data_IF_196039495772
#
_entry.id   IF_196039495772
#
_cell.length_a   1.000
_cell.length_b   1.000
_cell.length_c   1.000
_cell.angle_alpha   90.00
_cell.angle_beta   90.00
_cell.angle_gamma   90.00
#
_symmetry.space_group_name_H-M   'P 1'
#
loop_
_entity.id
_entity.type
_entity.pdbx_description
1 polymer ?
#
# COMPACT_ATOMS: atom_id res chain seq x y z
N UNK A 1 11.38 10.96 20.76
CA UNK A 1 12.43 10.89 21.91
C UNK A 1 12.84 9.71 22.12
N UNK A 2 14.19 8.90 21.82
CA UNK A 2 14.22 7.88 21.87
C UNK A 2 14.58 7.77 23.51
N UNK A 3 14.21 7.07 24.52
CA UNK A 3 14.23 6.97 26.11
C UNK A 3 15.81 6.61 26.59
N UNK A 4 16.29 7.20 26.77
CA UNK A 4 17.52 6.44 27.52
C UNK A 4 17.98 5.46 28.05
N UNK A 5 16.66 4.51 28.49
CA UNK A 5 16.08 3.01 28.60
C UNK A 5 16.28 2.49 27.32
N UNK A 6 15.82 3.33 26.64
CA UNK A 6 15.81 2.13 25.06
C UNK A 6 17.19 2.21 24.65
N UNK A 7 18.09 3.30 24.29
CA UNK A 7 19.18 3.33 23.99
C UNK A 7 20.41 2.19 24.69
N UNK A 8 20.09 2.45 26.27
CA UNK A 8 20.71 1.21 26.62
C UNK A 8 20.09 0.18 26.37
N UNK A 9 19.13 -0.66 26.87
CA UNK A 9 18.66 -2.26 26.32
C UNK A 9 19.33 -2.35 24.24
N UNK A 10 19.01 -1.05 23.64
CA UNK A 10 20.13 -1.15 22.16
C UNK A 10 21.44 -2.28 22.85
N UNK A 11 22.05 -1.43 23.33
CA UNK A 11 23.49 -1.14 23.35
C UNK A 11 23.86 -2.59 23.80
N UNK A 12 22.75 -3.09 25.08
CA UNK A 12 23.29 -4.44 25.77
C UNK A 12 22.17 -5.79 24.87
N UNK A 13 21.45 -5.16 23.55
CA UNK A 13 21.40 -6.38 22.94
C UNK A 13 22.08 -5.89 21.96
N UNK A 14 23.11 -5.45 21.47
CA UNK A 14 24.01 -5.12 20.28
C UNK A 14 25.28 -6.38 20.72
N UNK A 15 25.81 -6.07 22.17
CA UNK A 15 26.80 -6.92 22.73
C UNK A 15 26.52 -8.13 22.90
N UNK A 16 25.45 -8.78 23.15
CA UNK A 16 24.72 -10.08 23.22
C UNK A 16 25.25 -11.03 22.12
N UNK A 17 25.65 -12.54 22.31
CA UNK A 17 25.47 -13.45 21.27
C UNK A 17 24.33 -14.40 21.28
N UNK A 18 23.53 -13.95 21.18
CA UNK A 18 21.79 -14.30 21.45
C UNK A 18 21.38 -13.97 19.95
N UNK A 19 20.64 -14.83 19.46
CA UNK A 19 19.50 -13.83 18.11
C UNK A 19 19.18 -12.88 18.43
N UNK A 20 19.52 -11.93 17.60
CA UNK A 20 18.76 -10.41 16.79
C UNK A 20 17.35 -10.33 16.51
N UNK A 21 16.59 -9.75 16.87
CA UNK A 21 15.08 -9.74 16.25
C UNK A 21 15.05 -8.40 16.14
N UNK A 22 15.22 -7.74 14.65
CA UNK A 22 14.67 -6.16 14.69
C UNK A 22 13.23 -5.74 13.68
N UNK A 23 12.31 -5.24 14.46
CA UNK A 23 10.77 -5.21 13.78
C UNK A 23 11.07 -3.65 14.00
N UNK A 24 10.56 -3.56 12.46
CA UNK A 24 10.24 -1.85 12.30
C UNK A 24 9.08 -1.84 11.32
N UNK A 25 8.19 -0.88 11.72
CA UNK A 25 7.17 -0.67 10.42
C UNK A 25 7.39 -0.18 9.09
N UNK A 26 7.08 -0.74 8.36
CA UNK A 26 7.75 -0.19 6.86
C UNK A 26 7.69 1.00 6.75
N UNK A 27 7.04 1.61 7.34
CA UNK A 27 6.51 3.25 7.08
C UNK A 27 7.56 3.55 7.61
N UNK A 28 8.42 3.22 8.17
CA UNK A 28 9.33 4.02 9.09
C UNK A 28 11.03 4.17 7.85
N UNK A 29 10.61 3.04 6.46
CA UNK A 29 11.86 2.90 5.45
C UNK A 29 11.68 4.60 4.74
N UNK A 30 10.16 5.06 4.87
CA UNK A 30 9.80 6.44 4.36
C UNK A 30 10.65 7.60 4.87
N UNK A 31 11.19 7.66 5.98
CA UNK A 31 12.31 8.51 6.32
C UNK A 31 13.14 8.36 6.51
N UNK A 32 14.39 9.41 6.47
CA UNK A 32 15.98 9.05 6.43
C UNK A 32 16.89 8.45 7.37
N UNK A 33 15.69 8.47 9.03
CA UNK A 33 16.24 8.21 9.69
C UNK A 33 16.02 6.76 10.19
N UNK A 34 14.81 6.54 9.91
CA UNK A 34 14.14 5.10 9.75
C UNK A 34 15.17 4.20 8.59
N UNK A 35 15.36 4.66 7.63
CA UNK A 35 15.81 4.07 6.75
C UNK A 35 17.51 3.82 6.98
N UNK A 36 18.40 4.88 7.53
CA UNK A 36 19.60 4.63 8.04
C UNK A 36 19.49 3.40 9.19
N UNK A 37 18.84 3.59 10.01
CA UNK A 37 18.28 2.45 11.46
C UNK A 37 18.26 1.11 10.98
N UNK A 38 17.59 0.82 9.77
CA UNK A 38 17.72 -0.22 9.16
C UNK A 38 19.07 -0.83 8.50
N UNK A 39 19.54 -0.08 7.50
CA UNK A 39 20.57 -0.19 6.75
C UNK A 39 21.57 -0.58 7.92
N UNK A 40 22.10 0.52 9.15
CA UNK A 40 23.30 0.06 9.75
C UNK A 40 22.85 -1.71 10.33
N UNK A 41 22.15 -1.69 11.10
CA UNK A 41 21.80 -3.17 11.33
C UNK A 41 21.63 -4.15 10.19
N UNK A 42 21.35 -3.96 9.45
CA UNK A 42 21.59 -4.74 8.08
C UNK A 42 23.25 -4.88 7.45
N UNK A 43 23.81 -4.21 8.03
CA UNK A 43 25.09 -4.19 7.48
C UNK A 43 26.34 -4.63 8.90
N UNK A 44 25.47 -4.88 10.19
CA UNK A 44 26.36 -5.21 10.85
C UNK A 44 25.59 -6.60 10.93
N UNK A 45 24.85 -7.46 10.92
CA UNK A 45 23.80 -8.55 11.34
C UNK A 45 23.54 -9.27 9.85
N UNK A 46 23.10 -8.72 8.74
CA UNK A 46 22.53 -9.39 7.50
C UNK A 46 23.35 -10.27 7.06
N UNK A 47 24.68 -10.54 7.24
CA UNK A 47 25.57 -11.34 6.45
C UNK A 47 24.94 -13.03 6.90
N UNK A 48 24.64 -13.33 7.91
CA UNK A 48 23.90 -14.26 8.50
C UNK A 48 22.32 -14.41 8.84
N UNK A 49 21.78 -13.42 8.43
CA UNK A 49 20.53 -13.19 9.12
C UNK A 49 19.75 -13.40 7.56
N UNK A 50 18.01 -13.32 7.91
CA UNK A 50 17.01 -13.49 7.08
C UNK A 50 16.57 -11.84 7.22
N UNK A 51 16.09 -11.25 5.88
CA UNK A 51 14.95 -10.55 6.01
C UNK A 51 13.54 -10.28 5.63
N UNK A 52 13.16 -10.26 6.21
CA UNK A 52 10.96 -10.70 6.00
C UNK A 52 10.37 -9.18 5.51
N UNK A 53 9.56 -9.21 4.63
CA UNK A 53 9.09 -8.24 4.12
C UNK A 53 7.69 -8.72 4.72
N UNK A 54 6.71 -8.19 5.59
CA UNK A 54 5.36 -8.46 5.30
C UNK A 54 4.55 -7.33 4.57
N UNK A 55 3.63 -7.67 4.12
CA UNK A 55 2.72 -6.99 3.09
C UNK A 55 3.55 -6.09 1.99
N UNK A 56 4.46 -7.28 1.24
CA UNK A 56 5.01 -7.09 0.12
C UNK A 56 4.52 -5.68 -0.61
N UNK A 57 3.47 -5.74 -1.30
CA UNK A 57 3.05 -4.93 -1.79
C UNK A 57 3.42 -3.22 -1.23
N UNK A 58 3.61 -3.03 -0.18
CA UNK A 58 4.44 -1.28 -0.18
C UNK A 58 5.23 -1.47 -0.53
N UNK A 59 5.85 -2.29 -0.89
CA UNK A 59 7.37 -1.82 -2.15
C UNK A 59 7.05 -2.33 -3.55
N UNK A 60 5.70 -2.36 -3.67
CA UNK A 60 5.46 -2.33 -5.18
C UNK A 60 5.71 -1.61 -6.57
N UNK A 61 6.19 -0.40 -5.81
CA UNK A 61 6.25 0.91 -6.59
C UNK A 61 7.77 1.10 -6.37
N UNK A 62 8.36 0.74 -7.79
CA UNK A 62 9.65 1.00 -7.71
C UNK A 62 10.67 2.22 -7.00
N UNK A 63 9.69 3.55 -7.55
CA UNK A 63 10.20 4.65 -7.62
C UNK A 63 10.02 5.36 -5.72
N UNK A 64 9.39 4.95 -5.09
CA UNK A 64 9.39 5.10 -3.70
C UNK A 64 10.39 4.95 -3.11
N UNK A 65 10.51 5.89 -2.20
CA UNK A 65 12.03 6.26 -1.71
C UNK A 65 11.86 4.87 -0.39
N UNK A 66 10.81 4.16 0.14
CA UNK A 66 11.01 3.25 0.89
C UNK A 66 11.27 1.95 0.38
N UNK A 67 10.75 1.81 -1.10
CA UNK A 67 11.25 0.84 -1.84
C UNK A 67 12.94 0.54 -2.07
N UNK A 68 13.41 1.53 -2.59
CA UNK A 68 14.51 1.88 -2.89
C UNK A 68 15.30 1.55 -1.58
N UNK A 69 14.97 1.79 -0.13
CA UNK A 69 15.72 1.84 0.66
C UNK A 69 15.48 0.77 1.34
N UNK A 70 14.51 -0.39 1.41
CA UNK A 70 14.21 -1.63 1.36
C UNK A 70 14.97 -2.75 0.79
N UNK A 71 15.36 -2.26 -0.80
CA UNK A 71 15.83 -3.30 -1.45
C UNK A 71 17.28 -2.86 -0.87
N UNK A 72 18.25 -1.63 -0.90
CA UNK A 72 19.72 -1.21 -0.69
C UNK A 72 19.92 -2.05 0.73
N UNK A 73 18.89 -2.12 2.17
CA UNK A 73 18.91 -2.76 3.53
C UNK A 73 19.01 -4.31 3.00
N UNK A 74 18.23 -4.82 2.32
CA UNK A 74 17.81 -6.37 1.69
C UNK A 74 19.02 -7.03 1.00
N UNK A 75 19.97 -6.30 0.76
CA UNK A 75 21.29 -6.60 -0.09
C UNK A 75 22.35 -6.96 0.76
N UNK A 76 22.31 -6.37 1.80
CA UNK A 76 23.04 -6.99 2.91
C UNK A 76 22.77 -8.47 3.73
N UNK A 77 21.68 -8.95 3.35
CA UNK A 77 20.59 -9.78 3.85
C UNK A 77 21.17 -11.26 3.20
N UNK A 78 21.75 -12.59 3.97
CA UNK A 78 21.49 -13.11 2.82
C UNK A 78 20.92 -13.86 2.54
N UNK A 79 19.33 -14.63 3.01
CA UNK A 79 18.32 -14.48 2.98
C UNK A 79 17.47 -13.43 2.99
N UNK A 80 16.17 -13.99 2.03
CA UNK A 80 15.20 -12.67 2.02
C UNK A 80 13.99 -13.30 1.80
N UNK A 81 12.60 -13.10 2.63
CA UNK A 81 11.36 -13.53 2.08
C UNK A 81 10.49 -12.29 2.12
N UNK A 82 9.66 -12.73 1.07
CA UNK A 82 8.23 -11.51 0.91
C UNK A 82 7.30 -12.42 1.22
N UNK A 83 6.06 -12.01 2.23
CA UNK A 83 5.14 -12.39 2.38
C UNK A 83 3.90 -11.09 2.07
N UNK A 84 2.73 -12.18 1.72
CA UNK A 84 1.61 -11.11 0.92
C UNK A 84 0.64 -11.89 0.98
N UNK A 85 -0.72 -11.38 0.94
CA UNK A 85 -1.89 -12.02 0.64
C UNK A 85 -2.44 -11.84 -0.30
N UNK A 86 -1.62 -10.66 -1.41
CA UNK A 86 -2.14 -10.61 -3.21
C UNK A 86 -0.71 -9.60 -3.56
N UNK A 87 0.03 -10.21 -4.24
CA UNK A 87 1.30 -9.87 -4.94
C UNK A 87 1.31 -8.49 -5.72
N UNK A 88 -0.13 -9.01 -6.70
CA UNK A 88 -0.20 -8.07 -7.75
C UNK A 88 -1.65 -7.09 -7.11
N UNK A 89 -1.73 -5.70 -7.18
CA UNK A 89 -2.89 -4.90 -6.93
C UNK A 89 -3.48 -4.53 -7.94
N UNK A 90 -2.56 -3.86 -8.80
CA UNK A 90 -3.12 -3.15 -10.26
C UNK A 90 -2.67 -3.69 -11.66
N UNK A 91 -1.47 -4.07 -11.20
CA UNK A 91 -0.65 -4.34 -12.49
C UNK A 91 0.19 -5.59 -12.44
N UNK A 92 0.28 -6.50 -12.95
CA UNK A 92 1.41 -7.34 -13.44
C UNK A 92 2.67 -6.54 -12.78
N UNK A 93 3.28 -5.37 -13.21
CA UNK A 93 4.38 -4.30 -13.33
C UNK A 93 4.60 -4.11 -10.97
N UNK A 94 3.24 -4.45 -10.60
CA UNK A 94 3.67 -4.47 -9.18
C UNK A 94 4.59 -5.69 -8.91
N UNK A 95 4.94 -6.62 -9.46
CA UNK A 95 5.76 -7.48 -9.14
C UNK A 95 7.38 -7.38 -9.06
N UNK A 96 7.90 -6.17 -10.59
CA UNK A 96 9.03 -6.32 -10.75
C UNK A 96 9.72 -5.53 -9.45
N UNK A 97 9.88 -4.51 -8.52
CA UNK A 97 10.56 -4.22 -7.33
C UNK A 97 10.61 -5.55 -6.06
N UNK A 98 9.12 -5.68 -6.14
CA UNK A 98 9.55 -7.22 -5.20
C UNK A 98 10.49 -8.44 -5.24
N UNK A 99 9.99 -8.88 -6.13
CA UNK A 99 11.30 -9.79 -7.17
C UNK A 99 12.70 -9.20 -6.79
N UNK A 100 12.74 -7.73 -7.90
CA UNK A 100 14.32 -7.39 -6.95
C UNK A 100 14.91 -7.38 -6.07
N UNK A 101 13.67 -7.11 -4.90
CA UNK A 101 14.21 -7.01 -3.21
C UNK A 101 14.72 -8.69 -3.29
N UNK A 102 13.90 -9.53 -3.53
CA UNK A 102 14.47 -10.83 -3.23
C UNK A 102 16.11 -11.45 -3.89
N UNK A 103 15.82 -10.88 -5.54
CA UNK A 103 17.23 -11.00 -6.52
C UNK A 103 16.69 -10.70 -7.51
N UNK A 104 17.47 -9.70 -8.21
CA UNK A 104 17.21 -9.43 -9.37
C UNK A 104 16.93 -9.95 -10.88
N UNK A 105 17.87 -11.25 -10.79
CA UNK A 105 17.55 -12.14 -11.07
C UNK A 105 16.77 -13.14 -11.43
N UNK A 106 15.49 -12.95 -10.93
CA UNK A 106 14.46 -14.20 -10.58
C UNK A 106 13.83 -14.27 -11.90
N UNK A 107 13.31 -12.73 -12.17
CA UNK A 107 12.57 -12.36 -13.23
C UNK A 107 13.14 -12.37 -14.67
N UNK A 108 15.18 -12.67 -14.62
CA UNK A 108 15.32 -12.54 -15.86
C UNK A 108 15.87 -11.50 -16.56
N UNK A 109 15.28 -10.05 -16.06
CA UNK A 109 15.99 -8.95 -16.79
C UNK A 109 16.36 -8.35 -15.93
N UNK A 110 17.32 -7.50 -17.33
CA UNK A 110 18.54 -6.53 -16.20
C UNK A 110 18.08 -4.87 -15.87
N UNK A 111 16.59 -4.26 -16.17
CA UNK A 111 15.89 -3.47 -16.27
C UNK A 111 14.39 -3.71 -15.98
N UNK A 112 13.56 -2.60 -15.46
CA UNK A 112 12.26 -2.91 -15.31
C UNK A 112 11.41 -2.44 -16.75
N UNK A 113 12.35 -1.29 -18.08
CA UNK A 113 11.97 -1.19 -18.81
C UNK A 113 11.79 -2.58 -19.96
N UNK A 114 13.17 -3.51 -19.23
CA UNK A 114 13.00 -4.79 -20.44
C UNK A 114 11.94 -5.72 -20.18
N UNK A 115 11.57 -5.65 -18.68
CA UNK A 115 10.73 -6.27 -18.27
C UNK A 115 9.43 -5.92 -18.50
N UNK A 116 8.99 -4.33 -18.68
CA UNK A 116 7.80 -4.13 -18.64
C UNK A 116 7.99 -4.32 -20.52
N UNK A 117 8.77 -4.02 -21.42
CA UNK A 117 8.35 -4.35 -22.70
C UNK A 117 7.92 -5.63 -23.05
N UNK A 118 8.51 -6.59 -22.51
CA UNK A 118 8.20 -8.31 -22.18
C UNK A 118 6.52 -8.11 -22.14
N UNK A 119 6.00 -7.87 -20.78
CA UNK A 119 4.99 -8.59 -20.30
C UNK A 119 3.65 -7.25 -20.56
N UNK A 120 4.19 -6.30 -21.01
CA UNK A 120 3.16 -5.19 -21.17
C UNK A 120 2.85 -4.41 -22.07
N UNK A 121 1.25 -4.13 -23.14
CA UNK A 121 1.43 -3.62 -23.77
C UNK A 121 1.12 -1.76 -24.01
N UNK A 122 1.77 -1.10 -24.80
CA UNK A 122 2.15 -0.16 -24.58
C UNK A 122 1.55 0.62 -25.56
N UNK A 123 0.66 1.49 -25.61
CA UNK A 123 0.45 2.72 -26.36
C UNK A 123 1.24 4.18 -26.30
N UNK A 124 1.91 4.82 -27.60
CA UNK A 124 2.22 6.18 -27.12
C UNK A 124 0.96 6.99 -27.57
N UNK A 125 0.22 7.70 -26.63
CA UNK A 125 -0.79 9.16 -26.62
C UNK A 125 0.00 10.12 -26.11
N UNK A 126 -1.13 11.17 -27.07
CA UNK A 126 -0.45 12.30 -27.34
C UNK A 126 -2.08 13.48 -26.60
N UNK A 127 -1.62 14.30 -25.65
CA UNK A 127 -2.03 15.11 -25.07
C UNK A 127 -1.56 16.68 -24.81
N UNK A 128 -2.40 17.37 -26.10
CA UNK A 128 -1.67 18.80 -26.87
C UNK A 128 -0.10 18.21 -27.19
N UNK A 129 0.90 19.03 -26.50
CA UNK A 129 2.34 18.63 -27.09
C UNK A 129 3.13 17.65 -26.12
N UNK A 130 2.41 17.34 -25.20
CA UNK A 130 3.00 16.12 -24.44
C UNK A 130 2.65 15.02 -25.21
N UNK A 131 3.91 13.75 -25.28
CA UNK A 131 3.54 12.28 -25.75
C UNK A 131 4.18 11.88 -24.73
N UNK A 132 2.75 10.79 -23.97
CA UNK A 132 3.44 9.86 -23.03
C UNK A 132 3.15 8.15 -23.31
N UNK A 133 3.52 7.52 -22.71
CA UNK A 133 3.54 6.05 -22.98
C UNK A 133 2.05 5.59 -22.29
N UNK A 134 0.90 5.10 -22.27
CA UNK A 134 0.27 4.48 -21.78
C UNK A 134 0.12 2.72 -21.68
N UNK A 135 0.25 2.43 -20.53
CA UNK A 135 -0.03 0.44 -20.71
C UNK A 135 -1.65 0.88 -20.93
N UNK A 136 -1.72 -0.29 -21.98
CA UNK A 136 -3.49 -0.41 -22.36
C UNK A 136 -3.93 -2.14 -22.12
N UNK A 137 -2.53 -2.88 -22.03
CA UNK A 137 -2.84 -4.24 -21.94
C UNK A 137 -1.58 -5.05 -21.53
N UNK A 138 -1.83 -6.51 -20.93
CA UNK A 138 -1.06 -7.63 -20.81
C UNK A 138 -0.82 -8.45 -21.61
N UNK A 139 0.64 -8.99 -21.54
CA UNK A 139 0.57 -10.27 -22.47
C UNK A 139 1.67 -11.09 -21.92
N UNK A 140 1.71 -12.52 -22.32
CA UNK A 140 2.60 -13.69 -21.80
C UNK A 140 2.34 -13.70 -20.39
N UNK A 141 1.05 -13.79 -20.08
CA UNK A 141 0.64 -13.70 -18.32
C UNK A 141 1.48 -15.34 -18.04
N UNK A 142 1.03 -15.90 -18.88
CA UNK A 142 1.55 -17.85 -18.24
C UNK A 142 3.22 -17.63 -18.48
N UNK A 143 3.77 -17.36 -19.06
CA UNK A 143 4.99 -16.86 -19.23
C UNK A 143 5.49 -16.69 -17.49
N UNK A 144 5.12 -15.31 -17.00
CA UNK A 144 5.53 -14.82 -16.03
C UNK A 144 4.74 -15.41 -14.70
N UNK A 145 3.91 -16.27 -15.21
CA UNK A 145 3.13 -17.07 -13.54
C UNK A 145 3.77 -18.47 -13.52
N UNK A 146 4.23 -18.66 -14.52
CA UNK A 146 5.22 -20.04 -14.80
C UNK A 146 7.12 -19.82 -14.18
N UNK A 147 7.36 -18.84 -14.46
CA UNK A 147 8.76 -18.15 -13.67
C UNK A 147 8.47 -17.84 -12.31
N UNK A 148 7.12 -17.05 -11.65
CA UNK A 148 6.90 -17.00 -10.57
C UNK A 148 6.83 -18.20 -9.34
N UNK A 149 5.98 -19.13 -10.18
CA UNK A 149 5.93 -20.81 -9.39
C UNK A 149 7.08 -21.25 -9.20
N UNK A 150 7.90 -20.70 -9.82
CA UNK A 150 9.62 -21.61 -9.24
C UNK A 150 10.16 -20.98 -8.11
N UNK A 151 10.22 -19.85 -7.85
CA UNK A 151 10.10 -19.65 -6.35
C UNK A 151 9.88 -19.06 -5.40
N UNK A 152 8.01 -19.12 -5.65
CA UNK A 152 6.57 -18.84 -5.10
C UNK A 152 6.37 -19.79 -4.61
N UNK A 153 4.98 -19.42 -3.28
CA UNK A 153 4.52 -20.92 -2.73
C UNK A 153 2.54 -19.79 -3.17
N UNK A 154 1.80 -20.28 -3.11
CA UNK A 154 0.59 -19.75 -2.88
C UNK A 154 0.10 -20.65 -1.83
N UNK A 155 -0.69 -20.61 -1.08
CA UNK A 155 -1.30 -21.40 -0.07
C UNK A 155 -2.74 -20.54 0.03
N UNK A 156 -3.79 -21.10 -0.59
CA UNK A 156 -4.98 -20.54 0.14
C UNK A 156 -5.58 -21.06 0.90
N UNK A 157 -7.05 -19.78 1.60
CA UNK A 157 -7.27 -20.25 2.64
C UNK A 157 -8.39 -22.11 2.96
N UNK A 158 -9.25 -21.92 1.63
CA UNK A 158 -9.60 -23.38 1.45
C UNK A 158 -8.92 -24.65 1.43
N UNK A 159 -7.61 -24.46 1.23
CA UNK A 159 -6.78 -25.29 0.96
C UNK A 159 -6.02 -26.27 2.71
N UNK A 160 -6.28 -24.97 3.66
CA UNK A 160 -5.41 -24.95 4.74
C UNK A 160 -6.01 -24.98 6.27
N UNK A 161 -7.46 -24.58 6.16
CA UNK A 161 -8.78 -24.04 7.05
C UNK A 161 -9.88 -24.93 6.69
N UNK A 162 -10.44 -25.40 7.80
CA UNK A 162 -11.62 -25.73 7.77
C UNK A 162 -12.56 -24.52 8.02
N UNK A 163 -13.29 -23.92 6.81
CA UNK A 163 -13.89 -22.50 6.77
C UNK A 163 -15.38 -22.85 6.82
N UNK A 164 -16.49 -22.07 7.46
CA UNK A 164 -17.28 -21.98 7.20
C UNK A 164 -17.81 -21.22 5.53
N UNK A 165 -18.78 -21.13 5.01
CA UNK A 165 -18.94 -20.30 3.47
C UNK A 165 -18.90 -18.79 4.09
N UNK A 166 -18.28 -18.12 3.54
CA UNK A 166 -18.40 -16.81 3.43
C UNK A 166 -19.73 -16.74 3.15
N UNK A 167 -20.78 -15.58 4.59
CA UNK A 167 -22.22 -14.97 3.88
C UNK A 167 -22.03 -13.91 3.87
N UNK A 168 -22.13 -13.25 2.69
CA UNK A 168 -22.29 -11.62 2.71
C UNK A 168 -23.96 -11.52 2.58
N UNK A 169 -24.30 -10.36 3.15
CA UNK A 169 -25.58 -9.92 4.35
C UNK A 169 -25.34 -8.24 3.24
N UNK A 170 -26.64 -7.95 3.37
CA UNK A 170 -26.13 -6.43 2.62
C UNK A 170 -27.85 -5.76 4.25
N UNK A 171 -27.45 -4.97 4.53
CA UNK A 171 -27.63 -4.05 5.68
C UNK A 171 -27.74 -2.80 5.00
N UNK A 172 -29.33 -2.75 4.99
CA UNK A 172 -30.03 -0.86 4.73
C UNK A 172 -30.12 -0.18 5.76
N UNK A 173 -29.15 1.12 6.21
CA UNK A 173 -29.32 1.68 7.32
C UNK A 173 -30.03 3.03 6.81
N UNK A 174 -31.75 3.69 7.59
CA UNK A 174 -31.51 5.07 7.21
C UNK A 174 -30.64 6.13 7.52
N UNK A 175 -31.00 6.93 6.72
CA UNK A 175 -30.01 8.72 7.32
C UNK A 175 -31.47 8.70 8.50
N UNK A 176 -30.37 9.52 9.51
CA UNK A 176 -31.62 10.22 10.56
C UNK A 176 -31.97 11.42 9.76
N UNK A 177 -32.59 12.27 10.60
CA UNK A 177 -33.05 13.59 9.79
C UNK A 177 -32.28 14.44 9.69
N UNK A 178 -31.55 14.94 10.46
CA UNK A 178 -30.22 15.57 11.07
C UNK A 178 -29.28 14.94 9.66
N UNK A 179 -28.74 14.19 9.42
CA UNK A 179 -27.90 13.37 8.35
C UNK A 179 -29.05 13.84 7.23
N UNK A 180 -30.09 13.42 6.73
CA UNK A 180 -30.81 13.68 5.73
C UNK A 180 -30.67 15.12 5.21
N UNK A 181 -30.82 16.21 6.04
CA UNK A 181 -30.80 18.01 6.17
C UNK A 181 -29.17 17.85 5.81
N UNK A 182 -27.90 18.06 6.38
CA UNK A 182 -26.77 18.00 6.44
C UNK A 182 -26.35 17.86 4.53
N UNK A 183 -26.70 16.22 4.24
CA UNK A 183 -26.44 15.52 3.22
C UNK A 183 -27.18 16.65 2.23
N UNK A 184 -28.42 17.14 1.81
CA UNK A 184 -29.06 17.85 0.91
C UNK A 184 -28.27 19.05 1.13
N UNK A 185 -28.06 19.68 1.83
CA UNK A 185 -27.51 21.24 1.91
C UNK A 185 -25.74 20.85 1.12
N UNK A 186 -25.31 19.80 1.82
CA UNK A 186 -24.12 19.64 0.40
C UNK A 186 -23.97 19.15 -0.85
N UNK A 187 -24.51 18.52 -1.03
CA UNK A 187 -24.92 17.95 -2.21
C UNK A 187 -25.40 19.12 -3.20
N UNK A 188 -26.47 19.92 -2.75
CA UNK A 188 -26.72 21.42 -3.05
C UNK A 188 -25.66 22.12 -3.40
N UNK A 189 -24.43 22.19 -2.52
CA UNK A 189 -22.94 22.82 -2.61
C UNK A 189 -22.63 22.39 -3.60
N UNK A 190 -22.17 21.35 -3.52
CA UNK A 190 -21.88 20.62 -4.55
C UNK A 190 -21.81 20.55 -5.96
N UNK A 191 -23.56 20.60 -6.18
CA UNK A 191 -24.27 20.88 -7.50
C UNK A 191 -23.79 22.42 -8.04
N UNK A 192 -23.72 23.36 -6.91
CA UNK A 192 -23.68 24.72 -7.38
C UNK A 192 -22.63 24.72 -8.40
N UNK A 193 -21.54 24.42 -7.39
CA UNK A 193 -19.85 24.54 -8.12
C UNK A 193 -19.79 23.91 -9.57
N UNK A 194 -20.32 23.01 -9.24
CA UNK A 194 -20.28 22.02 -10.99
C UNK A 194 -21.17 22.87 -11.70
N UNK A 195 -22.02 23.43 -11.65
CA UNK A 195 -22.87 24.58 -12.52
C UNK A 195 -22.51 25.53 -12.87
N UNK A 196 -21.69 26.44 -11.98
CA UNK A 196 -20.95 27.32 -12.03
C UNK A 196 -19.58 27.70 -13.37
N UNK A 197 -19.46 26.51 -13.96
CA UNK A 197 -18.54 26.42 -15.08
C UNK A 197 -16.90 26.70 -14.65
N UNK A 198 -16.86 27.23 -13.36
CA UNK A 198 -15.30 27.25 -12.60
C UNK A 198 -14.85 26.21 -12.45
N UNK A 199 -13.25 26.26 -12.75
CA UNK A 199 -12.83 25.01 -13.54
C UNK A 199 -12.95 24.62 -11.87
N UNK A 200 -13.62 23.24 -11.21
CA UNK A 200 -13.38 22.81 -10.37
C UNK A 200 -12.41 22.10 -10.15
N UNK A 201 -11.18 22.09 -9.19
CA UNK A 201 -9.99 21.43 -9.15
C UNK A 201 -10.52 19.89 -8.88
N UNK A 202 -10.15 18.82 -9.22
CA UNK A 202 -10.49 17.30 -8.57
C UNK A 202 -10.54 17.01 -7.32
N UNK A 203 -9.55 17.68 -6.86
CA UNK A 203 -9.65 17.98 -5.12
C UNK A 203 -10.35 18.66 -4.67
N UNK A 204 -11.47 19.71 -5.10
CA UNK A 204 -12.65 19.95 -4.67
C UNK A 204 -13.90 18.88 -4.12
N UNK A 205 -13.91 18.47 -5.72
CA UNK A 205 -14.50 17.32 -5.98
C UNK A 205 -14.83 15.84 -4.97
N UNK A 206 -13.49 15.86 -4.75
CA UNK A 206 -13.17 14.69 -3.67
C UNK A 206 -13.89 15.00 -2.69
N UNK A 207 -12.81 16.08 -2.10
CA UNK A 207 -13.44 16.76 -0.83
C UNK A 207 -15.08 16.36 -0.03
N UNK A 208 -16.10 17.17 -1.46
CA UNK A 208 -17.08 17.22 -1.21
C UNK A 208 -18.04 15.67 -1.05
N UNK A 209 -17.31 14.95 -1.83
CA UNK A 209 -17.61 13.66 -1.65
C UNK A 209 -17.39 12.53 -0.37
N UNK A 210 -15.92 13.12 -0.06
CA UNK A 210 -15.63 12.57 1.32
C UNK A 210 -16.65 12.97 2.50
N UNK A 211 -16.87 14.26 2.03
CA UNK A 211 -17.75 14.70 3.79
C UNK A 211 -18.93 14.50 3.54
N UNK A 212 -19.75 14.14 2.27
CA UNK A 212 -20.83 13.55 1.85
C UNK A 212 -20.78 12.23 3.24
N UNK A 213 -19.75 11.43 2.49
CA UNK A 213 -19.58 9.98 3.32
C UNK A 213 -19.15 9.97 4.63
N UNK A 214 -18.84 10.93 5.12
CA UNK A 214 -18.79 11.45 6.43
C UNK A 214 -20.12 11.64 7.27
N UNK A 215 -21.05 12.45 6.46
CA UNK A 215 -22.48 12.73 7.45
C UNK A 215 -23.15 11.12 7.36
N UNK A 216 -22.86 10.45 6.20
CA UNK A 216 -23.41 9.42 6.43
C UNK A 216 -22.72 8.22 7.56
N UNK A 217 -21.61 8.30 7.48
CA UNK A 217 -20.54 7.83 8.61
C UNK A 217 -20.91 8.51 10.36
N UNK A 218 -21.52 9.56 10.19
CA UNK A 218 -22.05 10.07 11.62
C UNK A 218 -20.93 11.18 12.10
N UNK A 219 -20.15 11.85 11.03
CA UNK A 219 -19.53 12.60 11.72
C UNK A 219 -19.52 13.62 10.43
N UNK A 220 -18.99 14.97 10.76
CA UNK A 220 -18.37 15.73 9.51
C UNK A 220 -17.44 16.88 10.55
N UNK A 221 -15.99 16.71 9.52
CA UNK A 221 -15.01 17.88 9.75
C UNK A 221 -15.61 19.39 9.22
N UNK A 222 -15.34 20.59 10.32
CA UNK A 222 -15.69 21.79 10.02
C UNK A 222 -14.81 21.99 9.16
N UNK A 223 -14.41 23.19 8.11
CA UNK A 223 -13.06 23.72 8.10
C UNK A 223 -11.71 23.82 8.88
N UNK A 224 -11.99 24.39 10.09
CA UNK A 224 -10.54 24.25 11.36
C UNK A 224 -10.19 22.69 11.83
N UNK A 225 -10.51 21.61 10.62
CA UNK A 225 -10.42 20.22 11.27
C UNK A 225 -11.12 19.54 12.39
N UNK A 226 -11.76 20.39 12.95
CA UNK A 226 -12.32 20.06 14.44
C UNK A 226 -13.91 19.20 13.78
N UNK A 227 -13.48 17.82 14.54
CA UNK A 227 -14.94 16.63 14.35
C UNK A 227 -16.03 17.07 15.27
N UNK A 228 -17.33 16.99 14.31
CA UNK A 228 -18.67 17.26 15.31
C UNK A 228 -19.27 15.86 15.01
N UNK A 229 -19.68 14.73 15.85
CA UNK A 229 -20.67 13.73 15.58
C UNK A 229 -21.99 14.39 15.16
N UNK A 230 -22.35 13.59 14.39
CA UNK A 230 -23.56 13.58 13.51
C UNK A 230 -24.54 12.40 14.15
N UNK A 231 -25.63 12.41 15.09
CA UNK A 231 -26.51 11.40 14.84
C UNK A 231 -26.32 10.10 14.30
N UNK A 232 -26.11 9.15 14.18
CA UNK A 232 -27.16 8.08 13.46
C UNK A 232 -27.29 6.85 13.97
N UNK A 233 -27.59 6.14 12.77
CA UNK A 233 -28.21 4.61 13.18
C UNK A 233 -27.24 3.46 12.94
N UNK A 234 -26.45 3.88 12.53
CA UNK A 234 -25.36 2.44 11.57
C UNK A 234 -24.69 1.96 13.09
N UNK A 235 -24.34 2.26 13.55
CA UNK A 235 -24.09 1.32 15.32
C UNK A 235 -25.11 0.56 16.09
N UNK A 236 -26.83 1.47 15.90
CA UNK A 236 -27.42 0.41 16.09
C UNK A 236 -28.04 -0.79 15.73
N UNK A 237 -27.13 -0.37 13.81
CA UNK A 237 -27.99 -1.98 13.46
C UNK A 237 -26.40 -2.54 13.14
N UNK A 238 -25.40 -2.66 13.57
CA UNK A 238 -24.29 -3.32 14.05
C UNK A 238 -24.81 -4.22 15.33
N UNK A 239 -25.36 -4.10 16.37
CA UNK A 239 -25.76 -4.56 17.47
C UNK A 239 -26.47 -5.79 17.58
#
# INVERSE_FOLDING_TARGET
NITQKFKQAFIDLCKSKSLKIFVMNIEAFSTSKGAETALWFAKQYGRRGIMVVDESTTIKNRKANRTKAVIAAGEHFAYKRLLTGSPVTKSPMDLYSQCEFLDARLLGFTSYFAFQGRYAVVQKRSMGHRSFQQIVGFQRMDELNEKLTSFSRRVLKRDCLDLPEKVYMRREVELTDEQKNLYRQMSKLALAQLQDGSLVSTNNVLTQIMRLQQICCGFIKNDDEELREVKSNRLQELV
#
